data_IF_763256010961
#
_entry.id   IF_763256010961
#
_cell.length_a   1.000
_cell.length_b   1.000
_cell.length_c   1.000
_cell.angle_alpha   90.00
_cell.angle_beta   90.00
_cell.angle_gamma   90.00
#
_symmetry.space_group_name_H-M   'P 1'
#
loop_
_entity.id
_entity.type
_entity.pdbx_description
1 polymer ?
#
# COMPACT_ATOMS: atom_id res chain seq x y z
N UNK A 1 0.97 -3.65 -14.09
CA UNK A 1 1.21 -2.75 -14.20
C UNK A 1 0.39 -2.08 -13.11
N UNK A 2 0.83 -1.51 -12.16
CA UNK A 2 0.35 -1.33 -11.10
C UNK A 2 1.07 -0.31 -10.35
N UNK A 3 0.19 0.93 -9.71
CA UNK A 3 1.68 1.65 -8.49
C UNK A 3 0.71 1.22 -7.09
N UNK A 4 1.38 1.23 -5.89
CA UNK A 4 0.99 1.23 -4.38
C UNK A 4 2.28 2.32 -3.67
N UNK A 5 1.61 2.27 -2.50
CA UNK A 5 2.30 2.79 -1.18
C UNK A 5 1.27 2.21 0.04
N UNK A 6 2.94 1.94 1.02
CA UNK A 6 2.50 1.49 1.94
C UNK A 6 2.95 2.51 3.09
N UNK A 7 2.30 2.56 4.34
CA UNK A 7 2.41 3.90 5.38
C UNK A 7 2.33 3.22 6.66
N UNK A 8 2.78 3.63 7.29
CA UNK A 8 3.02 3.52 8.92
C UNK A 8 3.42 4.60 9.50
N UNK A 9 2.63 4.91 10.52
CA UNK A 9 2.49 5.96 11.52
C UNK A 9 2.80 5.47 12.83
N UNK A 10 3.90 4.76 13.29
CA UNK A 10 4.50 4.41 14.98
C UNK A 10 3.27 4.83 15.91
N UNK A 11 3.29 6.47 15.80
CA UNK A 11 2.96 7.24 17.36
C UNK A 11 1.15 7.14 17.18
N UNK A 12 0.31 7.07 15.77
CA UNK A 12 -0.97 7.18 16.03
C UNK A 12 -1.41 5.09 15.82
N UNK A 13 -0.66 4.64 15.75
CA UNK A 13 -0.42 2.99 15.63
C UNK A 13 -1.67 2.92 14.20
N UNK A 14 -1.06 3.35 13.47
CA UNK A 14 -2.22 3.24 11.97
C UNK A 14 -1.03 2.93 11.22
N UNK A 15 -1.15 2.11 9.87
CA UNK A 15 -1.35 1.00 8.86
C UNK A 15 -1.61 1.23 7.50
N UNK A 16 -1.60 2.16 6.64
CA UNK A 16 -2.12 1.96 4.90
C UNK A 16 -1.23 1.18 4.42
N UNK A 17 -2.58 0.60 3.16
CA UNK A 17 -2.02 0.28 1.90
C UNK A 17 -3.03 0.63 0.92
N UNK A 18 -2.66 1.29 -0.04
CA UNK A 18 -3.29 2.00 -1.54
C UNK A 18 -2.58 1.54 -2.62
N UNK A 19 -3.57 1.13 -3.45
CA UNK A 19 -3.50 0.65 -5.10
C UNK A 19 -4.05 0.94 -5.95
N UNK A 20 -3.26 1.11 -7.13
CA UNK A 20 -4.00 1.55 -7.88
C UNK A 20 -3.60 1.01 -9.64
N UNK A 21 -4.52 0.44 -10.17
CA UNK A 21 -4.24 -0.40 -11.83
C UNK A 21 -5.20 -0.73 -12.73
N UNK A 22 -4.49 -0.57 -13.76
CA UNK A 22 -5.40 -0.93 -15.00
C UNK A 22 -5.30 -2.69 -15.23
N UNK A 23 -6.12 -3.03 -13.88
CA UNK A 23 -6.39 -4.75 -13.36
C UNK A 23 -7.77 -5.09 -13.32
N UNK A 24 -8.29 -5.37 -13.64
CA UNK A 24 -9.79 -5.54 -12.80
C UNK A 24 -9.40 -5.99 -11.27
N UNK A 25 -10.46 -5.47 -10.64
CA UNK A 25 -10.27 -6.26 -8.77
C UNK A 25 -8.62 -5.93 -8.35
N UNK A 26 -7.95 -4.92 -8.63
CA UNK A 26 -6.68 -5.24 -7.62
C UNK A 26 -6.56 -5.42 -6.41
N UNK A 27 -7.56 -5.14 -5.70
CA UNK A 27 -7.60 -4.56 -4.02
C UNK A 27 -7.93 -6.16 -3.32
N UNK A 28 -8.32 -7.10 -4.26
CA UNK A 28 -8.64 -8.52 -3.66
C UNK A 28 -7.04 -9.32 -3.77
N UNK A 29 -5.91 -9.10 -4.84
CA UNK A 29 -5.13 -9.72 -5.24
C UNK A 29 -3.81 -8.79 -4.26
N UNK A 30 -3.43 -8.00 -4.66
CA UNK A 30 -2.61 -7.00 -4.17
C UNK A 30 -1.90 -6.64 -2.75
N UNK A 31 -3.02 -5.80 -2.17
CA UNK A 31 -2.70 -5.33 -0.63
C UNK A 31 -3.40 -6.01 -0.05
N UNK A 32 -2.56 -6.11 1.43
CA UNK A 32 -2.95 -6.45 2.37
C UNK A 32 -2.32 -6.11 4.02
N UNK A 33 -3.47 -5.95 5.31
CA UNK A 33 -3.00 -5.51 6.00
C UNK A 33 -3.02 -6.30 7.40
N UNK A 34 -2.43 -6.27 8.64
CA UNK A 34 -2.52 -6.90 9.50
C UNK A 34 -2.29 -5.95 11.08
N UNK A 35 -3.85 -5.69 11.11
CA UNK A 35 -3.11 -4.55 12.67
C UNK A 35 -2.44 -4.26 13.46
N UNK A 36 -1.74 -3.81 13.62
CA UNK A 36 -0.39 -3.40 14.56
C UNK A 36 0.50 -4.35 14.50
N UNK A 37 0.35 -4.79 13.09
CA UNK A 37 2.00 -6.03 12.46
C UNK A 37 2.62 -5.20 11.13
N UNK A 38 1.83 -5.05 10.17
CA UNK A 38 1.69 -4.47 9.19
C UNK A 38 1.68 -4.62 8.01
N UNK A 39 1.87 -4.32 6.51
CA UNK A 39 1.15 -4.11 5.41
C UNK A 39 2.08 -5.14 4.16
N UNK A 40 1.47 -5.17 3.34
CA UNK A 40 2.27 -6.08 2.18
C UNK A 40 1.47 -5.47 0.60
N UNK A 41 2.34 -5.55 -0.32
CA UNK A 41 1.84 -5.75 -1.93
C UNK A 41 2.66 -6.67 -2.35
N UNK A 42 1.80 -7.34 -2.59
CA UNK A 42 2.53 -8.71 -3.92
C UNK A 42 1.94 -8.09 -5.36
N UNK A 43 2.63 -7.75 -6.31
CA UNK A 43 2.27 -6.88 -7.42
C UNK A 43 3.05 -7.74 -8.72
N UNK A 44 3.06 -7.07 -9.57
CA UNK A 44 3.17 -7.57 -11.13
C UNK A 44 2.46 -8.76 -11.53
N UNK A 45 3.44 -9.84 -11.57
CA UNK A 45 2.59 -11.29 -12.33
C UNK A 45 1.92 -11.74 -10.41
N UNK A 46 1.71 -11.32 -10.35
CA UNK A 46 0.72 -11.18 -8.69
C UNK A 46 0.94 -12.47 -8.14
N UNK A 47 1.60 -12.52 -7.49
CA UNK A 47 1.14 -14.07 -6.71
C UNK A 47 0.71 -13.45 -4.82
N UNK A 48 -0.96 -13.48 -5.00
CA UNK A 48 -1.36 -13.56 -3.77
C UNK A 48 -1.42 -14.10 -2.19
N UNK A 49 -0.67 -15.66 -2.64
CA UNK A 49 -0.22 -16.15 -1.56
C UNK A 49 1.18 -15.76 -0.83
N UNK A 50 1.65 -14.82 -1.22
CA UNK A 50 2.65 -14.22 -0.66
C UNK A 50 2.53 -13.68 0.35
N UNK A 51 1.26 -12.87 0.26
CA UNK A 51 1.30 -11.60 1.35
C UNK A 51 0.58 -12.14 2.85
N UNK A 52 -0.12 -13.58 3.24
CA UNK A 52 0.13 -14.65 4.23
C UNK A 52 1.53 -14.37 4.99
N UNK A 53 2.15 -14.96 4.71
CA UNK A 53 3.50 -15.83 5.10
C UNK A 53 4.49 -14.36 5.38
N UNK A 54 4.56 -13.28 4.33
CA UNK A 54 5.45 -12.10 4.57
C UNK A 54 4.64 -11.78 6.10
N UNK A 55 3.40 -11.26 6.40
CA UNK A 55 2.88 -10.96 7.24
C UNK A 55 3.31 -11.72 8.55
N UNK A 56 3.03 -13.27 8.59
CA UNK A 56 3.55 -13.56 9.58
C UNK A 56 4.58 -13.71 9.96
N UNK A 57 5.55 -13.45 9.04
CA UNK A 57 7.31 -13.71 9.54
C UNK A 57 7.72 -12.17 10.18
N UNK A 58 6.63 -10.68 10.13
CA UNK A 58 6.88 -9.88 10.57
C UNK A 58 6.29 -10.15 11.84
N UNK A 59 5.08 -10.60 11.99
CA UNK A 59 4.10 -11.05 13.15
C UNK A 59 5.31 -11.54 14.55
N UNK A 60 6.07 -12.52 13.98
CA UNK A 60 6.99 -13.10 14.59
C UNK A 60 8.40 -12.52 15.00
N UNK A 61 8.59 -11.12 14.11
CA UNK A 61 9.53 -10.02 14.65
C UNK A 61 10.35 -9.81 13.87
N UNK A 62 10.35 -11.18 12.45
CA UNK A 62 11.45 -10.74 11.42
C UNK A 62 11.74 -9.14 10.90
N UNK A 63 12.61 -8.67 10.57
CA UNK A 63 12.52 -6.91 9.90
C UNK A 63 12.16 -7.75 8.24
N UNK A 64 11.44 -6.39 8.13
CA UNK A 64 11.25 -6.74 6.42
C UNK A 64 11.88 -7.47 5.35
N UNK A 65 13.21 -7.13 5.63
CA UNK A 65 14.19 -7.36 4.37
C UNK A 65 15.01 -8.70 4.63
N UNK A 66 14.66 -9.41 6.16
CA UNK A 66 14.54 -10.69 6.34
C UNK A 66 13.65 -11.49 5.96
N UNK A 67 12.57 -10.92 6.04
CA UNK A 67 11.49 -11.83 4.99
C UNK A 67 11.48 -11.99 3.49
N UNK A 68 11.84 -10.74 3.26
CA UNK A 68 11.65 -10.91 1.77
C UNK A 68 13.14 -11.76 1.55
N UNK A 69 14.42 -12.09 2.20
CA UNK A 69 15.43 -12.60 1.30
C UNK A 69 14.41 -14.30 1.77
N UNK A 70 12.90 -14.13 1.93
CA UNK A 70 12.81 -16.21 2.21
C UNK A 70 12.16 -15.72 0.93
N UNK A 71 11.95 -14.94 -0.18
CA UNK A 71 10.79 -15.25 -1.72
C UNK A 71 11.04 -16.33 -2.12
N UNK A 72 12.61 -16.54 -2.43
CA UNK A 72 12.80 -17.99 -3.52
C UNK A 72 12.30 -19.35 -2.58
N UNK A 73 12.13 -19.10 -1.64
CA UNK A 73 11.82 -20.07 -0.67
C UNK A 73 10.21 -20.04 -0.97
N UNK A 74 9.17 -18.72 -0.75
CA UNK A 74 7.95 -18.58 -0.89
C UNK A 74 7.36 -18.69 -2.45
N UNK A 75 7.97 -18.56 -3.36
CA UNK A 75 7.83 -18.38 -4.52
C UNK A 75 8.73 -18.83 -5.54
N UNK A 76 8.28 -19.70 -6.88
CA UNK A 76 9.02 -20.41 -7.79
C UNK A 76 9.41 -19.49 -8.82
N UNK A 77 9.11 -18.53 -8.97
CA UNK A 77 9.34 -17.73 -9.78
C UNK A 77 9.31 -15.73 -9.49
N UNK A 78 10.37 -15.46 -8.42
CA UNK A 78 10.36 -14.14 -7.95
C UNK A 78 10.97 -13.01 -8.36
N UNK A 79 11.59 -13.57 -9.70
CA UNK A 79 11.91 -12.94 -11.04
C UNK A 79 11.07 -11.52 -11.48
N UNK A 80 9.58 -12.36 -11.76
CA UNK A 80 8.42 -12.02 -12.23
C UNK A 80 7.53 -10.94 -10.74
N UNK A 81 8.27 -10.64 -9.61
CA UNK A 81 7.25 -10.23 -8.86
C UNK A 81 7.42 -8.80 -8.18
N UNK A 82 6.62 -8.10 -7.84
CA UNK A 82 7.36 -6.67 -7.38
C UNK A 82 6.40 -7.22 -5.94
N UNK A 83 7.13 -7.10 -4.73
CA UNK A 83 6.90 -6.96 -3.47
C UNK A 83 7.32 -5.90 -2.35
N UNK A 84 6.49 -5.33 -1.74
CA UNK A 84 6.65 -3.92 -0.64
C UNK A 84 6.33 -5.07 0.57
N UNK A 85 7.16 -4.78 1.81
CA UNK A 85 6.95 -4.93 2.82
C UNK A 85 6.71 -4.07 3.92
N UNK A 86 6.15 -3.76 4.95
CA UNK A 86 6.34 -2.66 5.67
C UNK A 86 5.76 -2.88 7.12
N UNK A 87 6.52 -3.19 7.94
CA UNK A 87 6.17 -3.78 9.62
C UNK A 87 5.47 -2.08 10.11
N UNK A 88 5.02 -2.31 11.29
CA UNK A 88 4.01 -1.27 12.22
C UNK A 88 5.25 0.09 12.82
N UNK A 89 6.64 -0.71 12.83
CA UNK A 89 7.41 0.51 13.56
C UNK A 89 7.79 1.28 12.41
N UNK A 90 7.28 1.15 11.15
CA UNK A 90 8.20 2.06 10.02
C UNK A 90 9.10 1.16 9.54
N UNK A 91 9.75 -0.14 9.97
CA UNK A 91 10.98 -0.38 8.86
C UNK A 91 9.83 -1.21 8.27
N UNK A 92 10.83 -1.21 6.62
CA UNK A 92 10.07 -1.51 5.31
C UNK A 92 11.90 -2.45 4.36
N UNK A 93 11.25 -2.93 3.24
CA UNK A 93 11.97 -3.30 2.50
C UNK A 93 10.89 -3.40 1.06
N UNK A 94 11.62 -3.60 -0.17
CA UNK A 94 11.10 -4.15 -1.13
C UNK A 94 11.94 -4.85 -2.14
N UNK A 95 11.16 -5.89 -2.98
CA UNK A 95 11.54 -6.48 -3.97
C UNK A 95 10.91 -6.10 -5.40
N UNK A 96 11.80 -5.85 -6.19
CA UNK A 96 11.41 -5.88 -7.76
C UNK A 96 12.39 -6.76 -8.52
N UNK A 97 11.19 -7.94 -9.10
CA UNK A 97 12.06 -9.04 -10.08
C UNK A 97 12.70 -8.91 -11.55
N UNK A 98 13.83 -8.79 -11.70
CA UNK A 98 14.03 -8.18 -13.07
C UNK A 98 13.22 -8.63 -14.10
N UNK A 99 12.54 -9.45 -14.46
CA UNK A 99 11.56 -9.55 -15.63
C UNK A 99 10.31 -8.59 -15.09
N UNK A 100 10.20 -8.18 -13.73
CA UNK A 100 8.95 -6.91 -13.75
C UNK A 100 9.21 -6.29 -15.45
N UNK A 101 8.13 -5.70 -15.98
CA UNK A 101 7.79 -4.57 -17.22
C UNK A 101 8.34 -3.32 -16.92
N UNK A 102 9.40 -2.80 -17.54
CA UNK A 102 9.24 -1.50 -17.54
C UNK A 102 8.57 -0.55 -17.79
N UNK A 103 8.41 0.81 -16.81
CA UNK A 103 9.26 1.19 -16.00
C UNK A 103 8.87 0.42 -14.52
N UNK A 104 9.95 -0.12 -13.69
CA UNK A 104 9.84 -1.16 -12.24
C UNK A 104 10.56 -0.01 -11.19
N UNK A 105 10.12 -0.08 -10.00
CA UNK A 105 11.02 0.39 -8.78
C UNK A 105 10.30 0.87 -7.94
N UNK A 106 10.85 1.36 -6.80
CA UNK A 106 10.34 1.82 -5.69
C UNK A 106 11.13 2.82 -5.21
N UNK A 107 10.59 3.50 -3.62
CA UNK A 107 11.24 4.90 -3.62
C UNK A 107 10.40 5.09 -1.98
N UNK A 108 11.20 5.43 -0.69
CA UNK A 108 10.64 4.55 0.33
C UNK A 108 11.23 5.88 1.24
N UNK A 109 10.86 6.60 2.19
CA UNK A 109 11.10 7.29 3.65
C UNK A 109 10.51 6.48 4.65
N UNK A 110 11.50 6.91 5.76
CA UNK A 110 10.55 6.18 7.59
C UNK A 110 9.47 6.18 7.48
N UNK A 111 8.80 4.86 7.35
CA UNK A 111 7.24 4.67 7.53
C UNK A 111 6.89 4.37 6.35
N UNK A 112 7.32 4.91 4.84
CA UNK A 112 6.70 5.30 3.64
C UNK A 112 7.14 3.97 2.83
N UNK A 113 6.50 3.76 2.17
CA UNK A 113 7.02 2.51 0.84
C UNK A 113 6.54 3.09 -0.22
N UNK A 114 6.66 3.63 -1.43
CA UNK A 114 5.88 3.48 -2.74
C UNK A 114 7.09 2.68 -4.27
N UNK A 115 5.83 1.76 -4.28
CA UNK A 115 6.51 0.70 -5.15
C UNK A 115 5.62 0.53 -7.06
N UNK A 116 6.22 0.79 -7.97
CA UNK A 116 4.91 0.68 -9.12
C UNK A 116 5.74 -0.29 -9.84
N UNK A 117 5.10 -0.63 -10.81
CA UNK A 117 5.54 -1.66 -12.36
C UNK A 117 4.85 -1.46 -13.28
N UNK A 118 5.27 -1.58 -14.68
CA UNK A 118 4.74 -0.76 -15.84
C UNK A 118 4.64 0.50 -16.40
N UNK A 119 4.99 1.49 -15.11
CA UNK A 119 4.62 2.63 -15.30
C UNK A 119 5.20 3.68 -16.44
N UNK A 120 4.53 4.74 -16.42
CA UNK A 120 5.00 5.67 -17.39
C UNK A 120 6.46 5.93 -17.09
N UNK A 121 7.34 6.18 -16.14
CA UNK A 121 8.29 6.55 -16.10
C UNK A 121 8.49 6.89 -14.54
N UNK A 122 9.72 6.85 -13.85
CA UNK A 122 10.11 6.79 -12.63
C UNK A 122 9.34 8.07 -11.67
N UNK A 123 9.05 9.28 -12.26
CA UNK A 123 8.45 10.57 -11.58
C UNK A 123 6.85 9.82 -11.13
N UNK A 124 6.57 8.39 -11.51
CA UNK A 124 5.30 8.93 -10.96
C UNK A 124 5.38 7.94 -9.28
N UNK A 125 6.61 7.73 -9.26
CA UNK A 125 6.82 7.00 -7.71
C UNK A 125 7.54 8.09 -6.98
N UNK A 126 8.23 8.76 -7.22
CA UNK A 126 9.11 10.38 -7.00
C UNK A 126 7.74 11.08 -6.90
N UNK A 127 6.94 11.63 -7.24
CA UNK A 127 5.74 12.29 -7.21
C UNK A 127 5.31 11.72 -6.12
N UNK A 128 4.74 10.87 -6.20
CA UNK A 128 3.59 9.97 -4.41
C UNK A 128 4.89 10.35 -3.40
N UNK A 129 6.26 9.90 -3.40
CA UNK A 129 6.87 9.82 -2.25
C UNK A 129 7.18 11.63 -1.67
N UNK A 130 7.46 12.12 -2.84
CA UNK A 130 7.55 13.54 -2.78
C UNK A 130 6.37 14.33 -1.87
N UNK A 131 4.95 13.69 -2.14
CA UNK A 131 3.62 14.29 -1.61
C UNK A 131 3.41 13.83 -0.43
N UNK A 132 3.76 13.09 -0.31
CA UNK A 132 3.78 11.83 1.26
C UNK A 132 4.90 12.75 2.66
N UNK A 133 5.85 13.23 1.69
CA UNK A 133 7.08 13.84 2.48
C UNK A 133 6.88 15.33 3.06
N UNK A 134 6.45 16.16 2.04
CA UNK A 134 6.21 17.30 2.32
C UNK A 134 4.95 17.72 2.98
N UNK A 135 4.47 17.27 3.42
CA UNK A 135 2.58 17.28 4.32
C UNK A 135 3.27 15.99 5.45
N UNK A 136 3.80 16.67 6.82
CA UNK A 136 3.94 16.02 7.69
C UNK A 136 2.26 15.08 8.50
N UNK A 137 2.41 13.98 8.21
CA UNK A 137 1.38 13.28 9.00
C UNK A 137 0.87 14.40 10.20
N UNK A 138 -0.25 14.44 10.22
CA UNK A 138 -0.79 15.37 11.15
C UNK A 138 -0.95 14.90 12.56
N UNK A 139 0.40 14.83 13.16
CA UNK A 139 0.32 15.03 14.23
C UNK A 139 -0.13 15.88 15.18
N UNK A 140 -1.23 16.20 14.87
CA UNK A 140 -1.80 17.20 16.18
C UNK A 140 -2.70 16.46 16.78
N UNK A 141 -2.78 17.28 18.07
CA UNK A 141 -2.76 16.37 19.02
C UNK A 141 -4.59 16.58 19.08
N UNK A 142 -4.61 16.79 17.89
CA UNK A 142 -6.14 17.17 18.51
C UNK A 142 -7.04 15.86 17.27
N UNK A 143 -6.24 14.98 17.11
CA UNK A 143 -7.14 13.82 16.01
C UNK A 143 -7.17 12.86 17.22
N UNK A 144 -8.12 13.37 17.98
CA UNK A 144 -8.63 11.73 19.60
C UNK A 144 -9.61 11.06 18.73
N UNK A 145 -8.90 9.82 18.39
CA UNK A 145 -9.46 8.53 18.44
C UNK A 145 -8.78 7.76 16.74
N UNK A 146 -9.26 6.43 17.10
CA UNK A 146 -8.76 5.46 15.73
C UNK A 146 -9.26 5.88 14.60
N UNK A 147 -10.47 6.34 14.38
CA UNK A 147 -11.10 6.58 13.22
C UNK A 147 -11.10 7.86 12.86
N UNK A 148 -9.99 8.86 13.07
CA UNK A 148 -9.80 10.06 12.91
C UNK A 148 -8.46 10.04 12.46
N UNK A 149 -7.72 9.34 12.93
CA UNK A 149 -6.19 8.99 12.56
C UNK A 149 -6.11 7.78 11.61
N UNK A 150 -7.07 7.10 11.38
CA UNK A 150 -7.72 6.31 9.88
C UNK A 150 -8.27 7.03 8.69
N UNK A 151 -8.98 8.50 9.12
CA UNK A 151 -9.35 9.23 7.92
C UNK A 151 -8.11 10.06 7.21
N UNK A 152 -7.18 10.55 8.29
CA UNK A 152 -6.31 11.02 8.15
C UNK A 152 -5.20 10.36 6.81
N UNK A 153 -4.71 9.17 7.49
CA UNK A 153 -3.95 8.86 6.67
C UNK A 153 -4.44 8.22 5.03
N UNK A 154 -5.68 7.48 4.96
CA UNK A 154 -7.02 7.45 4.03
C UNK A 154 -6.70 8.23 3.20
N UNK A 155 -6.72 9.45 3.54
CA UNK A 155 -6.82 10.59 2.70
C UNK A 155 -5.80 11.16 1.79
N UNK A 156 -4.36 11.16 2.80
CA UNK A 156 -3.28 10.55 2.14
C UNK A 156 -2.68 9.85 1.59
N UNK A 157 -2.95 8.55 1.49
CA UNK A 157 -2.82 7.68 0.62
C UNK A 157 -3.58 7.81 -0.72
N UNK A 158 -4.75 7.90 -0.74
CA UNK A 158 -5.47 8.02 -2.13
C UNK A 158 -5.12 9.67 -2.86
N UNK A 159 -4.47 10.67 -2.01
CA UNK A 159 -4.06 12.03 -2.92
C UNK A 159 -2.47 11.55 -3.13
N UNK A 160 -1.89 10.55 -2.52
CA UNK A 160 -0.30 10.37 -3.18
C UNK A 160 -0.59 9.75 -4.42
N UNK A 161 -1.71 8.39 -4.56
CA UNK A 161 -1.93 7.78 -5.70
C UNK A 161 -2.60 7.99 -6.59
N UNK A 162 -3.45 9.57 -6.76
CA UNK A 162 -3.60 10.67 -7.44
C UNK A 162 -2.31 11.52 -7.93
N UNK A 163 -1.52 11.93 -7.43
CA UNK A 163 -0.21 12.05 -7.06
C UNK A 163 0.72 11.16 -8.80
N UNK A 164 0.55 10.28 -8.17
CA UNK A 164 1.30 8.95 -9.26
C UNK A 164 0.59 8.95 -10.40
N UNK A 165 -0.68 9.44 -10.50
CA UNK A 165 -1.41 9.28 -11.90
C UNK A 165 -1.37 10.55 -12.60
N UNK A 166 -1.32 11.40 -11.77
CA UNK A 166 -0.59 13.38 -12.44
C UNK A 166 0.52 13.20 -13.27
N UNK A 167 1.12 12.23 -12.69
CA UNK A 167 2.54 11.95 -13.22
C UNK A 167 2.62 10.96 -14.06
N UNK A 168 1.35 10.26 -14.45
CA UNK A 168 1.50 9.13 -15.81
C UNK A 168 1.28 7.75 -15.00
N UNK A 169 1.06 7.13 -13.92
CA UNK A 169 0.50 6.89 -13.21
C UNK A 169 1.12 5.20 -14.36
N UNK A 170 0.23 4.29 -14.27
CA UNK A 170 0.01 3.07 -14.97
C UNK A 170 0.02 3.78 -16.62
N UNK A 171 0.94 2.81 -17.59
CA UNK A 171 1.38 3.32 -18.79
C UNK A 171 -0.32 2.78 -19.81
N UNK A 172 -1.78 1.78 -19.20
CA UNK A 172 -2.64 1.43 -20.08
C UNK A 172 -3.43 2.44 -19.41
N UNK A 173 -3.27 3.42 -18.89
CA UNK A 173 -4.30 3.95 -17.50
C UNK A 173 -5.30 3.81 -16.66
N UNK A 174 -6.16 3.89 -15.99
CA UNK A 174 -7.42 3.42 -15.20
C UNK A 174 -8.19 2.55 -15.33
N UNK A 175 -8.37 1.59 -13.85
CA UNK A 175 -9.46 0.59 -13.94
C UNK A 175 -10.02 0.26 -12.71
N UNK A 176 -8.66 0.08 -11.57
CA UNK A 176 -9.49 -0.33 -9.98
C UNK A 176 -8.54 0.12 -9.03
N UNK A 177 -8.69 0.17 -8.05
CA UNK A 177 -7.96 1.39 -6.94
C UNK A 177 -8.68 0.55 -5.45
N UNK A 178 -7.79 0.71 -4.70
CA UNK A 178 -8.24 -0.41 -3.34
C UNK A 178 -7.28 0.79 -1.86
N UNK A 179 -8.20 0.86 -1.11
CA UNK A 179 -7.26 1.19 0.20
C UNK A 179 -7.81 0.31 1.60
N UNK A 180 -6.90 -0.07 2.13
CA UNK A 180 -6.76 -0.85 3.20
C UNK A 180 -6.02 0.44 4.39
N UNK A 181 -6.72 0.44 5.94
CA UNK A 181 -6.15 1.17 6.79
C UNK A 181 -6.63 0.42 8.00
N UNK A 182 -5.38 -0.07 8.87
CA UNK A 182 -5.56 -0.34 10.20
C UNK A 182 -5.53 0.68 11.05
N UNK A 183 -6.29 0.85 12.43
CA UNK A 183 -5.64 2.12 12.97
C UNK A 183 -6.16 1.10 14.53
N UNK A 184 -5.17 1.47 15.79
CA UNK A 184 -5.31 0.91 16.35
C UNK A 184 -4.20 -0.04 16.90
N UNK A 185 -4.39 -0.88 17.89
CA UNK A 185 -3.75 -1.82 18.39
C UNK A 185 -3.82 -3.25 17.68
N UNK A 186 -2.69 -4.18 18.10
CA UNK A 186 -2.71 -5.53 17.12
C UNK A 186 -3.69 -6.14 17.42
N UNK A 187 -4.34 -6.58 16.19
CA UNK A 187 -5.41 -7.60 16.08
C UNK A 187 -4.96 -8.65 15.43
N UNK A 188 -5.15 -10.00 15.48
CA UNK A 188 -4.70 -10.96 15.02
C UNK A 188 -6.12 -12.13 14.43
N UNK A 189 -7.15 -11.53 14.64
CA UNK A 189 -8.43 -12.08 14.67
C UNK A 189 -8.61 -12.71 13.10
N UNK A 190 -8.79 -13.27 12.39
CA UNK A 190 -9.55 -13.75 10.91
C UNK A 190 -10.70 -13.55 10.56
N UNK A 191 -11.18 -12.72 9.44
CA UNK A 191 -10.22 -11.81 8.87
C UNK A 191 -10.31 -10.59 10.08
N UNK A 192 -8.58 -10.12 9.57
CA UNK A 192 -8.26 -9.03 10.26
C UNK A 192 -9.32 -7.74 10.43
N UNK A 193 -9.66 -6.91 11.14
CA UNK A 193 -10.56 -5.82 11.30
C UNK A 193 -9.97 -4.64 10.80
N UNK A 194 -10.32 -4.30 9.38
CA UNK A 194 -10.03 -3.00 9.43
C UNK A 194 -10.24 -1.96 9.51
N UNK A 195 -10.07 -0.99 9.75
CA UNK A 195 -10.81 0.52 9.58
C UNK A 195 -11.35 1.23 8.88
N UNK A 196 -10.99 0.72 7.54
CA UNK A 196 -11.24 1.71 6.41
C UNK A 196 -10.46 -0.07 5.47
N UNK A 197 -11.87 -0.58 4.59
CA UNK A 197 -11.43 -1.77 3.55
C UNK A 197 -12.50 -1.15 2.07
N UNK A 198 -11.87 -0.17 1.05
CA UNK A 198 -12.30 0.13 0.29
C UNK A 198 -11.92 -0.25 -1.43
N UNK A 199 -12.98 -0.10 -2.10
CA UNK A 199 -12.04 -1.31 -3.33
C UNK A 199 -13.27 -0.63 -4.11
N UNK A 200 -12.80 -0.39 -5.45
CA UNK A 200 -13.36 0.10 -6.83
C UNK A 200 -12.78 -0.62 -7.97
N UNK A 201 -13.34 -1.78 -7.89
CA UNK A 201 -13.29 -3.27 -8.81
C UNK A 201 -12.94 -2.84 -10.22
N UNK A 202 -13.73 -2.00 -10.50
CA UNK A 202 -13.95 -1.83 -12.17
C UNK A 202 -14.54 -0.36 -12.61
N UNK A 203 -13.87 0.44 -12.65
CA UNK A 203 -14.27 1.96 -13.22
C UNK A 203 -13.03 2.73 -13.72
N UNK A 204 -13.61 3.89 -14.56
CA UNK A 204 -12.22 4.87 -15.35
C UNK A 204 -12.06 5.57 -14.71
N UNK A 205 -12.33 5.91 -13.49
CA UNK A 205 -12.11 7.13 -12.43
C UNK A 205 -12.04 6.70 -11.14
N UNK A 206 -11.60 5.26 -10.52
CA UNK A 206 -11.36 4.89 -9.64
C UNK A 206 -10.66 5.38 -8.52
N UNK A 207 -10.00 6.35 -8.46
CA UNK A 207 -9.79 7.24 -7.47
C UNK A 207 -11.14 8.39 -6.99
N UNK A 208 -11.56 8.35 -7.81
CA UNK A 208 -12.53 9.48 -7.47
C UNK A 208 -13.70 9.00 -6.69
N UNK A 209 -14.07 7.40 -6.88
CA UNK A 209 -14.41 6.61 -6.68
C UNK A 209 -14.40 6.26 -4.92
N UNK A 210 -13.19 5.98 -4.80
CA UNK A 210 -12.67 5.74 -3.50
C UNK A 210 -12.48 7.14 -2.38
N UNK A 211 -12.51 8.71 -2.96
CA UNK A 211 -12.55 9.61 -2.52
C UNK A 211 -14.43 9.99 -1.91
N UNK A 212 -15.47 9.81 -2.44
CA UNK A 212 -16.81 9.57 -2.49
C UNK A 212 -16.38 8.29 -1.83
N UNK A 213 -16.55 7.21 -1.82
CA UNK A 213 -16.40 6.33 -0.87
C UNK A 213 -15.79 6.51 0.81
N UNK A 214 -14.43 7.39 0.87
CA UNK A 214 -14.17 7.95 2.40
C UNK A 214 -15.08 8.97 2.63
N UNK A 215 -15.72 9.44 1.97
CA UNK A 215 -16.60 11.04 2.46
C UNK A 215 -18.28 9.96 3.14
N UNK A 216 -18.27 9.07 2.26
CA UNK A 216 -19.46 8.03 2.61
C UNK A 216 -19.53 7.50 3.84
N UNK A 217 -17.83 7.31 4.35
CA UNK A 217 -17.34 6.31 5.42
C UNK A 217 -17.29 7.30 6.46
N UNK A 218 -16.92 8.27 6.01
CA UNK A 218 -16.27 9.51 7.49
C UNK A 218 -17.24 10.58 7.12
N UNK A 219 -18.42 10.66 7.05
CA UNK A 219 -19.42 12.06 7.24
C UNK A 219 -19.35 12.91 6.91
N UNK A 220 -18.36 13.42 5.69
CA UNK A 220 -18.52 14.42 4.70
C UNK A 220 -19.59 15.37 4.31
#
# INVERSE_FOLDING_TARGET
MTYSLLLAHPASRTLAVATASFSLAVGKAVPAVLPGIGAVVSQAYTNTRLRGPLLRMLESGQHPAAALAKLAILDTDPARRQVGLLAADGSHAAHTGTDCSDWAGHRSAPGILVIGNLLTGPDVVDGMLASLTTSPLVTSALVSGADAAAHDIARRAVSALRTGLAAGGDRRGQQSSALQVAAGGRDSDWPPALTVDLRVDDHGHPLDELDRMLDLKFGA
#
